data_IF_185914143570
#
_entry.id   IF_185914143570
#
_cell.length_a   1.000
_cell.length_b   1.000
_cell.length_c   1.000
_cell.angle_alpha   90.00
_cell.angle_beta   90.00
_cell.angle_gamma   90.00
#
_symmetry.space_group_name_H-M   'P 1'
#
loop_
_entity.id
_entity.type
_entity.pdbx_description
1 polymer ?
#
# COMPACT_ATOMS: atom_id res chain seq x y z
N UNK A 1 15.52 -19.78 0.83
CA UNK A 1 14.73 -19.92 0.02
C UNK A 1 13.96 -20.94 -0.24
N UNK A 2 14.53 -22.32 0.93
CA UNK A 2 13.43 -23.49 0.74
C UNK A 2 12.14 -23.27 1.48
N UNK A 3 12.76 -22.30 2.53
CA UNK A 3 11.50 -22.40 3.57
C UNK A 3 10.08 -21.94 3.05
N UNK A 4 10.15 -20.83 2.36
CA UNK A 4 9.80 -19.93 1.66
C UNK A 4 9.04 -20.95 0.22
N UNK A 5 9.45 -21.35 -0.21
CA UNK A 5 9.28 -22.66 -1.08
C UNK A 5 8.08 -23.57 -0.48
N UNK A 6 8.64 -24.21 0.00
CA UNK A 6 7.64 -25.47 0.98
C UNK A 6 6.69 -24.81 1.85
N UNK A 7 6.42 -23.28 1.98
CA UNK A 7 5.76 -22.89 2.60
C UNK A 7 4.38 -22.43 1.38
N UNK A 8 4.69 -21.68 0.29
CA UNK A 8 4.18 -21.81 -0.82
C UNK A 8 3.33 -23.00 -1.46
N UNK A 9 3.95 -24.08 -1.13
CA UNK A 9 3.26 -25.44 -1.74
C UNK A 9 2.59 -25.89 -0.45
N UNK A 10 2.67 -25.75 0.89
CA UNK A 10 1.82 -26.11 1.92
C UNK A 10 0.18 -25.28 1.42
N UNK A 11 0.80 -23.93 1.08
CA UNK A 11 -0.56 -22.40 0.73
C UNK A 11 -1.26 -23.43 -0.29
N UNK A 12 -0.70 -23.94 -1.31
CA UNK A 12 -1.31 -24.46 -2.71
C UNK A 12 -1.86 -25.21 -2.70
N UNK A 13 -1.28 -26.52 -1.37
CA UNK A 13 -2.07 -27.78 -1.52
C UNK A 13 -3.33 -27.60 -0.35
N UNK A 14 -3.50 -26.33 0.52
CA UNK A 14 -4.09 -25.55 1.43
C UNK A 14 -5.31 -25.06 0.57
N UNK A 15 -5.64 -24.65 -0.21
CA UNK A 15 -6.29 -24.11 -1.00
C UNK A 15 -6.64 -24.56 -2.29
N UNK A 16 -6.29 -26.04 -2.59
CA UNK A 16 -6.37 -27.07 -3.50
C UNK A 16 -7.92 -27.18 -3.13
N UNK A 17 -9.05 -27.07 -3.88
CA UNK A 17 -10.25 -27.86 -3.79
C UNK A 17 -11.42 -26.71 -3.16
N UNK A 18 -10.82 -25.42 -2.93
CA UNK A 18 -11.78 -23.90 -2.97
C UNK A 18 -12.60 -23.62 -3.63
N UNK A 19 -13.71 -24.52 -3.72
CA UNK A 19 -14.85 -23.89 -4.77
C UNK A 19 -15.10 -22.84 -5.59
N UNK A 20 -15.01 -22.46 -6.85
CA UNK A 20 -14.48 -20.84 -6.84
C UNK A 20 -13.36 -20.18 -7.25
N UNK A 21 -12.02 -20.88 -6.57
CA UNK A 21 -10.72 -20.70 -6.82
C UNK A 21 -10.04 -20.86 -8.44
N UNK A 22 -10.03 -20.19 -9.13
CA UNK A 22 -9.19 -20.23 -10.70
C UNK A 22 -7.85 -19.80 -10.70
N UNK A 23 -7.25 -19.22 -10.21
CA UNK A 23 -5.88 -18.97 -10.14
C UNK A 23 -5.15 -18.80 -8.64
N UNK A 24 -3.51 -19.44 -8.28
CA UNK A 24 -3.14 -18.73 -7.43
C UNK A 24 -1.76 -18.12 -8.18
N UNK A 25 -1.41 -16.78 -7.57
CA UNK A 25 -0.39 -15.92 -8.46
C UNK A 25 0.29 -15.74 -7.50
N UNK A 26 1.96 -15.67 -7.47
CA UNK A 26 2.79 -14.56 -6.46
C UNK A 26 3.08 -13.52 -7.44
N UNK A 27 3.85 -12.70 -6.32
CA UNK A 27 4.19 -10.91 -7.07
C UNK A 27 5.78 -10.67 -6.28
N UNK A 28 6.29 -10.39 -6.67
CA UNK A 28 8.00 -9.57 -6.26
C UNK A 28 8.50 -10.90 -6.29
N UNK A 29 9.51 -10.58 -5.65
CA UNK A 29 10.51 -11.44 -5.17
C UNK A 29 11.19 -11.35 -3.80
N UNK A 30 11.24 -12.78 -3.35
CA UNK A 30 12.09 -13.02 -1.98
C UNK A 30 13.80 -13.13 -2.15
N UNK A 31 14.09 -11.80 -2.09
CA UNK A 31 15.62 -11.53 -2.70
C UNK A 31 16.22 -11.40 -0.87
N UNK A 32 15.87 -11.48 0.27
CA UNK A 32 16.09 -11.60 1.46
C UNK A 32 15.71 -12.37 2.30
N UNK A 33 15.47 -13.86 2.55
CA UNK A 33 14.73 -14.79 3.43
C UNK A 33 14.58 -13.77 4.64
N UNK A 34 13.71 -13.93 5.23
CA UNK A 34 13.67 -13.56 6.51
C UNK A 34 12.80 -12.23 6.97
N UNK A 35 13.60 -11.59 5.80
CA UNK A 35 13.43 -10.08 5.61
C UNK A 35 12.72 -9.52 4.36
N UNK A 36 12.21 -10.73 3.36
CA UNK A 36 11.30 -10.85 2.90
C UNK A 36 9.50 -10.84 2.98
N UNK A 37 8.62 -10.50 2.05
CA UNK A 37 7.44 -11.21 2.02
C UNK A 37 7.02 -12.06 0.77
N UNK A 38 5.98 -13.16 1.31
CA UNK A 38 5.73 -13.36 0.02
C UNK A 38 4.31 -13.44 -0.36
N UNK A 39 4.25 -12.61 -1.27
CA UNK A 39 3.14 -11.97 -1.61
C UNK A 39 1.90 -13.47 -3.00
N UNK A 40 1.11 -13.28 -2.22
CA UNK A 40 0.09 -13.76 -3.07
C UNK A 40 -1.29 -13.05 -3.05
N UNK A 41 -1.54 -14.06 -4.51
CA UNK A 41 -2.99 -13.07 -5.21
C UNK A 41 -3.53 -14.42 -5.50
N UNK A 42 -5.16 -14.32 -4.87
CA UNK A 42 -5.87 -15.76 -5.18
C UNK A 42 -7.13 -14.57 -6.40
N UNK A 43 -7.02 -15.60 -7.67
CA UNK A 43 -8.37 -15.11 -8.85
C UNK A 43 -9.47 -16.11 -8.09
N UNK A 44 -10.43 -15.42 -8.40
CA UNK A 44 -11.90 -16.32 -8.00
C UNK A 44 -12.85 -15.63 -8.60
N UNK A 45 -13.72 -16.38 -9.03
CA UNK A 45 -15.20 -16.73 -9.54
C UNK A 45 -16.09 -15.77 -9.32
N UNK A 46 -16.64 -14.65 -10.14
CA UNK A 46 -16.94 -13.35 -9.53
C UNK A 46 -18.33 -13.09 -8.45
N UNK A 47 -18.94 -14.61 -8.50
CA UNK A 47 -19.86 -14.29 -7.41
C UNK A 47 -19.51 -15.60 -6.32
N UNK A 48 -18.36 -15.96 -6.14
CA UNK A 48 -17.72 -17.06 -4.95
C UNK A 48 -18.32 -16.57 -3.63
N UNK A 49 -19.07 -17.40 -3.09
CA UNK A 49 -19.71 -17.52 -1.55
C UNK A 49 -19.60 -19.20 -1.33
N UNK A 50 -18.01 -20.16 -1.57
CA UNK A 50 -18.25 -20.86 -0.37
C UNK A 50 -17.92 -21.09 0.87
N UNK A 51 -18.09 -22.35 1.31
CA UNK A 51 -17.74 -22.17 2.53
C UNK A 51 -16.48 -22.50 2.80
N UNK A 52 -15.30 -22.73 1.90
CA UNK A 52 -14.30 -23.04 2.18
C UNK A 52 -13.51 -21.46 1.61
N UNK A 53 -13.93 -20.31 1.30
CA UNK A 53 -13.26 -19.38 0.96
C UNK A 53 -12.40 -18.78 1.50
N UNK A 54 -12.72 -18.88 3.52
CA UNK A 54 -11.86 -18.29 4.83
C UNK A 54 -10.00 -19.40 4.32
N UNK A 55 -10.63 -20.57 3.70
CA UNK A 55 -9.35 -21.36 3.75
C UNK A 55 -8.08 -20.26 2.94
N UNK A 56 -8.63 -19.30 2.06
CA UNK A 56 -7.29 -19.13 1.09
C UNK A 56 -6.84 -17.86 2.21
N UNK A 57 -7.39 -17.80 3.29
CA UNK A 57 -6.22 -16.71 4.38
C UNK A 57 -5.26 -17.55 4.66
N UNK A 58 -4.27 -16.95 5.07
CA UNK A 58 -2.70 -16.96 5.89
C UNK A 58 -3.15 -17.57 7.14
N UNK A 59 -2.94 -18.86 7.13
CA UNK A 59 -2.91 -19.51 8.51
C UNK A 59 -1.76 -19.14 9.76
N UNK A 60 -2.40 -19.08 10.60
CA UNK A 60 -1.42 -18.27 12.05
C UNK A 60 -0.02 -18.86 11.95
N UNK A 61 0.05 -19.90 11.94
CA UNK A 61 1.66 -20.63 12.04
C UNK A 61 2.13 -20.09 10.73
N UNK A 62 1.82 -19.88 9.34
CA UNK A 62 2.40 -19.20 8.57
C UNK A 62 2.74 -18.01 9.06
N UNK A 63 1.77 -16.70 8.94
CA UNK A 63 2.30 -15.35 10.18
C UNK A 63 3.47 -15.48 11.11
N UNK A 64 3.71 -16.52 11.85
CA UNK A 64 4.03 -16.22 13.44
C UNK A 64 5.50 -16.90 12.68
N UNK A 65 5.96 -17.59 11.97
CA UNK A 65 7.07 -18.00 10.82
C UNK A 65 7.50 -16.79 10.23
N UNK A 66 6.67 -15.45 9.81
CA UNK A 66 6.88 -14.38 9.15
C UNK A 66 6.98 -14.41 7.64
N UNK A 67 7.09 -15.85 7.13
CA UNK A 67 6.78 -15.48 5.48
C UNK A 67 6.25 -15.03 4.80
N UNK A 68 4.79 -15.03 5.38
CA UNK A 68 3.77 -14.03 5.10
C UNK A 68 3.57 -13.31 6.21
N UNK A 69 3.94 -11.22 5.53
CA UNK A 69 3.65 -10.42 6.52
C UNK A 69 2.53 -9.62 6.32
N UNK A 70 1.48 -10.29 5.02
CA UNK A 70 -0.09 -9.53 4.86
C UNK A 70 -0.45 -10.44 4.34
N UNK A 71 -2.24 -10.82 4.18
CA UNK A 71 -2.89 -11.49 3.54
C UNK A 71 -2.69 -11.80 2.10
N UNK A 72 -3.41 -12.23 1.06
CA UNK A 72 -3.21 -12.34 0.17
C UNK A 72 -4.36 -11.17 -0.40
N UNK A 73 -3.99 -11.14 -1.55
CA UNK A 73 -5.48 -10.09 -2.31
C UNK A 73 -6.22 -11.33 -2.29
N UNK A 74 -7.37 -11.27 -3.05
CA UNK A 74 -8.37 -12.10 -3.24
C UNK A 74 -9.18 -10.94 -4.40
N UNK A 75 -9.24 -11.42 -5.98
CA UNK A 75 -9.78 -10.70 -7.28
C UNK A 75 -10.48 -11.45 -7.76
N UNK A 76 -11.53 -10.99 -8.18
CA UNK A 76 -12.45 -11.53 -8.98
C UNK A 76 -11.65 -11.80 -10.84
N UNK A 77 -12.14 -12.60 -11.43
CA UNK A 77 -11.66 -13.03 -12.87
C UNK A 77 -11.71 -12.04 -13.46
N UNK A 78 -13.23 -10.76 -13.67
CA UNK A 78 -13.25 -9.46 -14.48
C UNK A 78 -11.65 -8.34 -14.34
N UNK A 79 -11.25 -8.51 -12.99
CA UNK A 79 -10.82 -7.21 -12.06
C UNK A 79 -8.99 -7.44 -12.50
N UNK A 80 -8.81 -9.20 -13.06
CA UNK A 80 -7.07 -9.47 -13.08
C UNK A 80 -6.08 -8.64 -14.68
N UNK A 81 -7.34 -8.01 -15.42
CA UNK A 81 -6.42 -7.29 -16.27
C UNK A 81 -6.38 -5.87 -16.02
N UNK A 82 -6.99 -5.61 -14.44
CA UNK A 82 -6.97 -4.09 -14.14
C UNK A 82 -5.90 -4.02 -12.90
N UNK A 83 -5.25 -5.48 -12.24
CA UNK A 83 -4.49 -5.31 -11.38
C UNK A 83 -3.82 -4.03 -11.23
N UNK A 84 -2.99 -3.74 -12.19
CA UNK A 84 -2.20 -2.44 -12.34
C UNK A 84 -2.07 -0.77 -11.60
N UNK A 85 -3.60 -1.06 -11.47
CA UNK A 85 -4.81 0.32 -11.77
C UNK A 85 -5.30 0.22 -9.87
N UNK A 86 -5.31 -1.36 -8.92
CA UNK A 86 -6.07 -1.65 -7.95
C UNK A 86 -4.70 -1.46 -6.86
N UNK A 87 -3.53 -2.35 -7.05
CA UNK A 87 -2.79 -2.85 -6.22
C UNK A 87 -0.97 -2.05 -7.25
N UNK A 88 -0.40 -1.78 -6.51
CA UNK A 88 1.39 -1.97 -6.78
C UNK A 88 1.94 -3.66 -7.30
N UNK A 89 1.58 -3.82 -8.46
CA UNK A 89 1.81 -5.15 -9.27
C UNK A 89 3.40 -5.65 -9.81
N UNK A 90 4.41 -6.20 -9.19
CA UNK A 90 5.34 -6.31 -9.91
C UNK A 90 5.54 -8.01 -10.10
N UNK A 91 6.32 -8.07 -11.33
CA UNK A 91 6.96 -9.83 -11.24
C UNK A 91 5.74 -11.06 -11.00
N UNK A 92 4.76 -10.94 -12.06
CA UNK A 92 3.53 -11.86 -11.67
C UNK A 92 4.14 -13.16 -12.21
N UNK A 93 3.76 -14.44 -11.07
CA UNK A 93 4.19 -15.86 -11.66
C UNK A 93 2.74 -16.44 -11.07
N UNK A 94 2.21 -17.20 -12.45
CA UNK A 94 1.39 -18.43 -11.84
C UNK A 94 1.99 -19.64 -11.11
N UNK A 95 1.53 -20.22 -10.19
CA UNK A 95 1.48 -21.09 -9.07
C UNK A 95 0.45 -21.81 -9.20
N UNK A 96 -0.85 -21.62 -9.86
CA UNK A 96 -1.67 -22.59 -9.53
C UNK A 96 -2.83 -22.09 -10.27
N UNK A 97 -3.84 -23.39 -11.02
CA UNK A 97 -5.07 -23.23 -11.82
C UNK A 97 -4.47 -22.48 -13.51
N UNK A 98 -5.66 -21.30 -13.60
CA UNK A 98 -5.75 -21.24 -14.77
C UNK A 98 -3.90 -20.20 -14.92
N UNK A 99 -3.68 -20.32 -16.44
CA UNK A 99 -2.30 -19.06 -16.50
C UNK A 99 -3.06 -17.71 -16.38
N UNK A 100 -3.47 -17.17 -15.81
CA UNK A 100 -3.84 -15.56 -15.60
C UNK A 100 -2.86 -14.92 -15.32
N UNK A 101 -2.06 -14.71 -14.63
CA UNK A 101 -0.77 -13.52 -15.22
C UNK A 101 -0.58 -13.04 -16.08
N UNK A 102 -0.97 -13.66 -17.45
CA UNK A 102 -0.68 -13.02 -18.71
C UNK A 102 -1.92 -11.84 -19.10
N UNK A 103 -3.26 -12.10 -18.36
CA UNK A 103 -4.10 -11.42 -18.59
C UNK A 103 -3.85 -10.02 -18.74
N UNK A 104 -2.84 -9.71 -17.21
CA UNK A 104 -2.41 -8.60 -16.56
C UNK A 104 -1.75 -7.46 -17.44
N UNK A 105 -2.35 -6.62 -18.20
CA UNK A 105 -2.01 -5.43 -19.08
C UNK A 105 -1.03 -4.66 -18.29
N UNK A 106 -0.21 -5.01 -18.77
CA UNK A 106 1.23 -3.22 -18.83
C UNK A 106 0.32 -1.48 -18.72
N UNK A 107 0.57 -0.76 -17.57
CA UNK A 107 -0.33 0.67 -17.68
C UNK A 107 0.43 1.06 -19.30
N UNK A 108 -0.15 1.55 -20.26
CA UNK A 108 0.34 1.95 -21.01
C UNK A 108 1.37 3.54 -21.06
N UNK A 109 1.98 3.73 -21.31
CA UNK A 109 3.62 4.48 -21.08
C UNK A 109 3.17 5.50 -20.82
N UNK A 110 2.28 6.65 -21.34
CA UNK A 110 1.69 7.80 -20.80
C UNK A 110 0.86 7.38 -19.21
N UNK A 111 0.22 6.57 -18.98
CA UNK A 111 -0.13 6.53 -17.80
C UNK A 111 1.31 6.41 -16.10
N UNK A 112 2.21 5.48 -16.59
CA UNK A 112 3.07 4.86 -15.83
C UNK A 112 3.41 6.12 -14.78
N UNK A 113 3.40 7.35 -15.28
CA UNK A 113 4.38 8.58 -14.60
C UNK A 113 2.79 8.76 -13.29
N UNK A 114 1.43 8.60 -13.86
CA UNK A 114 0.44 8.88 -13.13
C UNK A 114 0.29 7.65 -11.95
N UNK A 115 0.20 6.42 -12.82
CA UNK A 115 0.58 5.68 -11.74
C UNK A 115 1.36 5.57 -10.49
N UNK A 116 2.88 6.18 -11.08
CA UNK A 116 3.89 5.78 -10.02
C UNK A 116 3.58 6.67 -8.53
N UNK A 117 3.03 8.22 -9.15
CA UNK A 117 2.78 9.32 -8.41
C UNK A 117 1.14 8.24 -7.69
N UNK A 118 0.63 8.12 -7.84
CA UNK A 118 -0.68 7.12 -7.14
C UNK A 118 -0.06 6.30 -5.92
N UNK A 119 0.47 5.41 -6.57
CA UNK A 119 1.53 4.24 -5.53
C UNK A 119 2.22 5.18 -4.20
N UNK A 120 3.09 6.45 -4.65
CA UNK A 120 3.72 6.94 -3.96
C UNK A 120 3.04 7.99 -2.96
N UNK A 121 1.88 7.91 -3.42
CA UNK A 121 0.87 8.73 -1.93
C UNK A 121 0.55 7.85 -0.94
N UNK A 122 0.01 6.30 -1.78
CA UNK A 122 -0.70 5.42 -1.39
C UNK A 122 0.33 4.53 -0.20
N UNK A 123 1.56 4.49 -0.58
CA UNK A 123 2.45 4.02 0.40
C UNK A 123 3.25 4.94 1.14
N UNK A 124 3.27 5.99 1.04
CA UNK A 124 3.57 6.93 2.12
C UNK A 124 2.66 7.33 3.10
N UNK A 125 1.39 7.63 2.42
CA UNK A 125 0.10 7.89 3.35
C UNK A 125 0.35 6.65 4.90
N UNK A 126 -0.04 5.57 3.78
CA UNK A 126 0.41 4.07 5.01
C UNK A 126 1.27 4.59 5.74
N UNK A 127 2.72 4.13 5.81
CA UNK A 127 4.02 4.20 6.54
C UNK A 127 3.87 5.40 7.71
N UNK A 128 2.84 6.69 7.48
CA UNK A 128 3.25 7.95 7.95
C UNK A 128 2.37 7.04 9.06
N UNK A 129 0.69 7.11 8.87
CA UNK A 129 0.33 5.78 9.52
C UNK A 129 0.36 4.95 10.70
N UNK A 130 1.60 4.41 10.07
CA UNK A 130 2.27 3.30 10.97
C UNK A 130 2.76 4.14 12.09
N UNK A 131 3.82 5.07 11.07
CA UNK A 131 4.92 5.92 11.83
C UNK A 131 4.77 6.44 13.11
N UNK A 132 2.45 7.34 12.84
CA UNK A 132 2.21 7.40 14.23
C UNK A 132 1.89 6.52 15.27
N UNK A 133 1.43 5.33 15.17
CA UNK A 133 1.07 4.12 15.72
C UNK A 133 2.02 3.60 16.64
N UNK A 134 3.31 3.72 16.02
CA UNK A 134 4.71 3.04 16.85
C UNK A 134 4.93 4.85 18.15
N UNK A 135 4.99 6.23 17.57
CA UNK A 135 5.42 6.91 18.31
C UNK A 135 4.28 6.84 19.53
N UNK A 136 3.02 6.74 19.69
CA UNK A 136 2.17 6.40 20.40
C UNK A 136 2.23 5.40 21.54
N UNK A 137 2.55 4.28 20.97
CA UNK A 137 2.62 2.67 21.31
C UNK A 137 4.11 2.77 22.07
N UNK A 138 5.03 3.57 21.66
CA UNK A 138 6.37 3.05 21.98
C UNK A 138 6.90 1.85 21.52
N UNK A 139 6.43 1.21 20.63
CA UNK A 139 6.56 -0.31 20.36
C UNK A 139 6.80 -0.15 18.32
N UNK A 140 8.07 -0.98 18.89
CA UNK A 140 8.75 -1.20 17.10
C UNK A 140 9.03 -2.11 16.92
N UNK A 141 8.78 -3.09 16.19
CA UNK A 141 8.95 -4.46 15.47
C UNK A 141 10.17 -4.41 14.00
N UNK A 142 11.47 -4.89 14.68
CA UNK A 142 12.51 -4.27 14.07
C UNK A 142 12.60 -5.04 12.61
N UNK A 143 11.61 -6.14 12.70
CA UNK A 143 11.53 -7.46 11.60
C UNK A 143 10.47 -6.67 10.92
N UNK A 144 9.55 -6.28 11.06
CA UNK A 144 8.43 -5.52 10.05
C UNK A 144 9.19 -4.57 9.31
N UNK A 145 9.85 -3.77 10.13
CA UNK A 145 10.15 -2.08 9.58
C UNK A 145 11.47 -2.38 8.67
N UNK A 146 12.31 -3.31 8.98
CA UNK A 146 13.63 -3.93 8.01
C UNK A 146 12.77 -4.28 6.86
N UNK A 147 11.51 -4.90 6.82
CA UNK A 147 10.85 -5.37 5.54
C UNK A 147 10.45 -3.97 4.78
N UNK A 148 10.25 -3.23 5.60
CA UNK A 148 9.51 -1.66 5.27
C UNK A 148 10.60 -0.75 4.90
N UNK A 149 11.57 -0.88 5.31
CA UNK A 149 12.80 0.08 4.97
C UNK A 149 13.16 -0.48 3.64
N UNK A 150 12.89 -1.72 3.16
CA UNK A 150 13.34 -2.09 1.68
C UNK A 150 12.61 -1.86 0.90
N UNK A 151 10.95 -1.44 0.85
CA UNK A 151 10.19 -1.03 0.04
C UNK A 151 9.97 0.90 -0.05
N UNK A 152 11.06 1.24 0.50
CA UNK A 152 12.05 2.79 -0.34
C UNK A 152 12.64 2.61 -1.41
N UNK A 153 13.08 1.38 -1.57
CA UNK A 153 13.97 1.18 -2.92
C UNK A 153 12.90 0.74 -4.09
N UNK A 154 11.80 0.60 -3.91
CA UNK A 154 10.37 0.59 -4.91
C UNK A 154 9.97 2.00 -4.87
N UNK A 155 9.88 2.71 -3.97
CA UNK A 155 9.93 4.25 -3.94
C UNK A 155 10.93 5.22 -4.64
N UNK A 156 11.89 4.58 -4.45
CA UNK A 156 12.94 4.91 -5.40
C UNK A 156 12.60 4.85 -7.40
N UNK A 157 12.31 4.22 -7.50
CA UNK A 157 11.79 3.36 -9.32
C UNK A 157 10.85 4.21 -9.11
N UNK A 158 9.52 4.66 -8.22
CA UNK A 158 8.63 4.93 -8.93
C UNK A 158 8.67 6.73 -8.76
N UNK A 159 9.76 7.38 -7.78
CA UNK A 159 9.96 8.53 -8.44
C UNK A 159 10.40 8.92 -9.62
N UNK A 160 11.83 8.10 -9.82
CA UNK A 160 12.57 8.15 -11.49
C UNK A 160 10.88 8.10 -12.19
N UNK A 161 10.01 7.10 -12.08
CA UNK A 161 9.01 7.35 -12.94
C UNK A 161 7.96 8.94 -13.06
N UNK A 162 8.00 9.58 -12.05
CA UNK A 162 7.11 10.24 -11.96
C UNK A 162 8.19 11.47 -11.99
N UNK A 163 9.32 11.51 -12.31
CA UNK A 163 10.31 12.65 -12.57
C UNK A 163 10.49 13.24 -11.08
N UNK A 164 10.41 12.39 -10.12
CA UNK A 164 10.80 13.55 -8.39
C UNK A 164 12.50 12.93 -7.94
N UNK A 165 12.81 13.80 -8.10
CA UNK A 165 14.38 13.98 -8.01
C UNK A 165 14.08 13.97 -6.38
N UNK A 166 15.47 12.73 -6.14
CA UNK A 166 15.81 12.31 -4.80
C UNK A 166 16.88 13.15 -4.10
N UNK A 167 16.65 13.40 -2.87
CA UNK A 167 17.12 14.63 -1.78
C UNK A 167 18.90 13.55 -1.77
N UNK A 168 19.67 14.63 -1.50
CA UNK A 168 21.11 13.47 -1.00
C UNK A 168 20.85 12.75 0.27
N UNK A 169 20.30 13.18 1.48
CA UNK A 169 20.34 11.87 2.41
C UNK A 169 19.11 10.80 1.90
N UNK A 170 18.52 11.07 0.74
CA UNK A 170 17.64 9.53 0.46
C UNK A 170 18.53 8.94 -0.07
N UNK A 171 18.97 9.53 -0.85
CA UNK A 171 20.02 8.45 -1.59
C UNK A 171 21.52 8.03 -0.66
N UNK A 172 21.34 8.40 0.48
CA UNK A 172 22.42 7.98 1.01
C UNK A 172 21.60 6.92 2.33
N UNK A 173 20.34 7.14 2.94
CA UNK A 173 19.53 6.08 3.28
C UNK A 173 19.55 4.56 2.24
N UNK A 174 19.13 4.72 1.03
CA UNK A 174 18.90 3.72 0.13
C UNK A 174 20.26 3.05 0.00
N UNK A 175 21.29 3.91 -0.04
CA UNK A 175 22.47 2.59 -0.05
C UNK A 175 22.73 2.58 1.02
N UNK A 176 22.34 2.81 2.26
CA UNK A 176 22.67 1.91 3.71
C UNK A 176 21.44 1.04 4.04
N UNK A 177 20.40 0.96 3.60
CA UNK A 177 19.63 0.37 3.21
C UNK A 177 19.49 -0.90 2.54
N UNK A 178 19.92 -0.93 1.26
CA UNK A 178 20.99 -1.80 0.39
C UNK A 178 21.97 -2.78 1.13
N UNK A 179 22.52 -2.06 1.39
CA UNK A 179 24.65 -2.53 2.51
C UNK A 179 23.79 -3.72 3.49
N UNK A 180 22.59 -3.03 4.39
CA UNK A 180 22.40 -3.61 5.47
C UNK A 180 21.44 -5.07 4.87
N UNK A 181 20.90 -5.06 3.64
CA UNK A 181 20.50 -6.35 2.87
C UNK A 181 21.30 -7.19 2.74
N UNK A 182 22.60 -6.59 2.06
CA UNK A 182 23.63 -7.80 1.16
C UNK A 182 24.07 -8.27 2.58
N UNK A 183 24.60 -7.52 3.55
CA UNK A 183 24.84 -7.94 4.74
C UNK A 183 23.91 -9.23 5.35
N UNK A 184 22.80 -8.89 5.30
CA UNK A 184 21.60 -9.83 6.12
C UNK A 184 21.65 -10.93 5.16
N UNK A 185 21.90 -11.32 3.59
CA UNK A 185 22.09 -12.26 2.92
C UNK A 185 23.43 -12.82 2.97
N UNK A 186 24.35 -12.34 3.51
CA UNK A 186 25.74 -12.72 3.94
C UNK A 186 25.93 -13.14 5.44
N UNK A 187 24.44 -13.94 6.40
CA UNK A 187 24.13 -13.75 7.65
C UNK A 187 24.64 -13.07 8.93
N UNK A 188 25.10 -11.76 7.92
CA UNK A 188 25.28 -10.81 9.37
C UNK A 188 24.10 -10.15 9.53
N UNK A 189 23.46 -9.63 10.83
CA UNK A 189 22.51 -9.05 11.35
C UNK A 189 22.23 -7.18 10.98
N UNK A 190 21.90 -6.56 11.81
CA UNK A 190 21.34 -5.23 11.74
C UNK A 190 21.32 -4.92 12.82
N UNK A 191 22.34 -4.60 13.76
CA UNK A 191 22.01 -4.24 15.32
C UNK A 191 20.82 -3.30 15.62
N UNK A 192 20.40 -3.23 16.88
CA UNK A 192 19.42 -2.27 17.58
C UNK A 192 19.70 -0.90 17.39
N UNK A 193 20.86 -0.21 17.20
CA UNK A 193 21.09 1.33 16.88
C UNK A 193 21.69 1.72 15.78
N UNK A 194 21.94 0.64 14.34
CA UNK A 194 21.68 0.83 13.16
C UNK A 194 20.30 0.43 12.99
N UNK A 195 19.36 -0.17 13.18
CA UNK A 195 18.36 0.14 13.30
C UNK A 195 17.29 1.27 13.33
N UNK A 196 17.50 1.46 14.59
CA UNK A 196 16.90 2.66 15.08
C UNK A 196 17.29 4.39 13.92
N UNK A 197 18.52 4.07 14.04
CA UNK A 197 19.01 5.19 12.63
C UNK A 197 18.53 5.10 11.47
N UNK A 198 18.39 3.91 11.03
CA UNK A 198 17.72 3.82 9.75
C UNK A 198 16.22 4.20 9.70
N UNK A 199 15.87 3.50 10.92
CA UNK A 199 14.03 3.92 11.32
C UNK A 199 13.73 5.64 11.05
N UNK A 200 14.66 6.48 12.07
CA UNK A 200 14.33 7.42 12.45
C UNK A 200 14.60 8.48 10.85
N UNK A 201 15.45 8.14 9.95
CA UNK A 201 15.89 8.26 8.98
C UNK A 201 14.89 8.12 7.84
N UNK A 202 13.84 7.20 8.14
CA UNK A 202 13.28 7.08 6.87
C UNK A 202 11.69 7.61 7.42
N UNK A 203 11.85 7.88 8.59
CA UNK A 203 10.21 9.03 8.77
C UNK A 203 10.68 9.96 8.25
N UNK A 204 11.67 11.06 8.58
CA UNK A 204 11.53 11.80 7.43
C UNK A 204 11.63 11.87 6.63
N UNK A 205 12.56 10.69 5.50
CA UNK A 205 12.00 10.56 4.15
C UNK A 205 10.58 10.70 3.51
N UNK A 206 10.10 9.62 4.36
CA UNK A 206 8.08 9.64 4.06
C UNK A 206 7.54 10.63 3.97
N UNK A 207 8.01 11.83 5.24
CA UNK A 207 7.24 13.14 5.40
C UNK A 207 7.27 13.86 4.13
N UNK A 208 8.83 13.65 4.00
CA UNK A 208 9.40 14.74 2.89
C UNK A 208 8.48 14.47 1.11
N UNK A 209 8.49 13.13 1.08
CA UNK A 209 8.15 12.18 -0.13
C UNK A 209 6.72 12.17 -0.28
N UNK A 210 5.92 12.07 0.53
CA UNK A 210 4.34 12.61 0.32
C UNK A 210 4.12 13.70 -0.22
N UNK A 211 4.93 14.78 0.73
CA UNK A 211 4.76 16.40 0.13
C UNK A 211 5.49 16.52 -1.53
N UNK A 212 6.37 16.36 -1.75
CA UNK A 212 7.13 16.17 -2.71
C UNK A 212 6.03 15.66 -3.70
N UNK A 213 5.63 14.48 -3.85
CA UNK A 213 4.88 13.56 -4.51
C UNK A 213 3.14 14.36 -4.72
N UNK A 214 2.86 14.99 -3.92
CA UNK A 214 1.82 15.90 -3.75
C UNK A 214 1.68 16.93 -4.55
N UNK A 215 2.68 17.72 -4.74
CA UNK A 215 3.39 18.69 -5.37
C UNK A 215 3.30 18.72 -6.99
N UNK A 216 4.34 17.43 -7.05
CA UNK A 216 4.43 16.36 -8.86
C UNK A 216 2.67 16.35 -8.68
N UNK A 217 1.92 16.02 -8.36
CA UNK A 217 0.63 15.93 -8.67
C UNK A 217 -0.41 16.61 -8.95
N UNK A 218 -0.14 17.84 -8.08
CA UNK A 218 -0.68 18.86 -8.37
C UNK A 218 -0.45 19.49 -9.93
N UNK A 219 0.92 20.00 -9.78
CA UNK A 219 1.19 20.23 -11.18
C UNK A 219 0.75 19.31 -12.31
N UNK A 220 0.59 18.25 -12.86
CA UNK A 220 0.16 17.34 -13.49
C UNK A 220 -1.49 17.35 -13.61
N UNK A 221 -2.00 18.04 -12.72
CA UNK A 221 -3.44 17.64 -12.70
C UNK A 221 -3.54 19.37 -13.05
N UNK A 222 -2.75 20.48 -12.81
CA UNK A 222 -2.96 21.57 -13.90
C UNK A 222 -4.69 22.70 -13.25
N UNK A 223 -4.54 22.40 -11.87
CA UNK A 223 -6.03 22.89 -11.32
C UNK A 223 -4.93 23.56 -10.20
N UNK A 224 -6.02 25.09 -9.84
CA UNK A 224 -5.51 25.87 -8.67
C UNK A 224 -5.70 25.06 -7.21
N UNK A 225 -4.30 25.07 -6.52
CA UNK A 225 -4.72 24.67 -4.91
C UNK A 225 -5.46 25.64 -4.19
N UNK A 226 -6.32 25.08 -3.62
CA UNK A 226 -7.28 25.93 -2.43
C UNK A 226 -6.27 26.84 -1.78
N UNK A 227 -6.67 27.83 -1.35
CA UNK A 227 -5.99 28.67 -0.81
C UNK A 227 -6.34 29.09 0.74
N UNK A 228 -7.10 28.34 1.24
CA UNK A 228 -7.73 28.26 2.72
C UNK A 228 -7.43 26.75 3.33
N UNK A 229 -7.86 26.37 4.21
CA UNK A 229 -7.74 25.48 5.23
C UNK A 229 -9.14 24.39 4.81
N UNK A 230 -8.56 22.79 3.87
CA UNK A 230 -9.74 22.42 4.03
C UNK A 230 -9.99 21.36 4.89
N UNK A 231 -10.64 20.87 5.58
CA UNK A 231 -11.23 20.07 6.36
C UNK A 231 -12.08 18.46 5.51
N UNK A 232 -11.21 17.43 5.62
CA UNK A 232 -12.08 16.16 5.52
C UNK A 232 -12.27 15.24 6.57
N UNK A 233 -12.90 14.86 6.88
CA UNK A 233 -13.84 13.87 7.54
C UNK A 233 -14.31 12.47 7.25
N UNK A 234 -14.20 11.48 7.28
CA UNK A 234 -14.48 10.28 6.72
C UNK A 234 -14.34 8.78 8.01
N UNK A 235 -15.12 8.24 8.42
CA UNK A 235 -14.46 6.99 9.49
C UNK A 235 -13.92 7.52 10.04
N UNK A 236 -12.67 6.93 10.35
CA UNK A 236 -11.50 6.97 11.62
C UNK A 236 -10.79 8.04 11.68
N UNK A 237 -10.93 8.58 10.74
CA UNK A 237 -9.72 9.40 9.75
C UNK A 237 -10.39 11.02 9.48
N UNK A 238 -9.88 12.14 9.93
CA UNK A 238 -9.65 13.25 9.33
C UNK A 238 -8.26 14.12 8.64
N UNK A 239 -8.86 14.55 7.70
CA UNK A 239 -7.11 15.48 6.99
C UNK A 239 -8.06 16.77 7.20
N UNK A 240 -6.64 17.22 7.11
CA UNK A 240 -6.61 18.77 7.63
C UNK A 240 -5.62 19.66 6.41
N UNK A 241 -6.04 19.83 5.32
CA UNK A 241 -5.01 20.76 4.54
C UNK A 241 -4.78 21.86 4.88
N UNK A 242 -3.37 22.40 4.66
CA UNK A 242 -3.27 23.58 5.27
C UNK A 242 -1.91 23.97 4.74
N UNK A 243 -1.45 25.42 4.91
CA UNK A 243 0.30 25.76 3.76
C UNK A 243 0.71 25.86 5.07
N UNK A 244 0.69 25.85 6.24
CA UNK A 244 1.64 25.56 7.40
C UNK A 244 1.92 24.34 7.65
N UNK A 245 0.87 23.39 6.93
CA UNK A 245 1.62 22.06 7.22
C UNK A 245 2.32 21.57 5.95
N UNK A 246 3.39 22.34 5.94
CA UNK A 246 4.32 21.73 4.55
C UNK A 246 4.82 20.63 4.65
N UNK A 247 5.50 20.25 5.69
CA UNK A 247 5.91 18.68 5.74
C UNK A 247 4.22 17.82 6.60
N UNK A 248 4.10 16.81 6.12
CA UNK A 248 2.60 15.87 7.11
C UNK A 248 3.36 15.40 7.92
N UNK A 249 2.34 15.66 9.10
CA UNK A 249 1.92 15.52 10.27
C UNK A 249 1.05 14.20 10.27
N UNK A 250 1.12 13.51 10.76
CA UNK A 250 0.01 12.34 11.55
C UNK A 250 -0.17 11.92 12.98
N UNK A 251 -0.88 12.04 13.63
CA UNK A 251 -1.45 12.15 15.05
C UNK A 251 -2.39 11.42 15.19
N UNK A 252 -2.21 9.79 15.98
CA UNK A 252 -2.80 8.48 16.03
C UNK A 252 -3.01 9.04 17.41
N UNK A 253 -4.73 9.03 17.79
CA UNK A 253 -5.39 9.14 18.62
C UNK A 253 -5.94 7.64 19.22
N UNK A 254 -5.44 6.96 20.35
CA UNK A 254 -5.56 6.11 21.00
C UNK A 254 -7.20 5.99 21.50
N UNK A 255 -8.21 4.95 20.83
CA UNK A 255 -9.49 5.06 21.42
C UNK A 255 -10.13 4.05 22.21
N UNK A 256 -9.63 4.09 23.62
CA UNK A 256 -10.01 2.96 24.28
C UNK A 256 -11.96 3.50 24.64
N UNK A 257 -12.38 3.07 23.61
CA UNK A 257 -14.13 3.35 23.93
C UNK A 257 -14.52 2.13 24.25
N UNK A 258 -14.94 1.90 25.88
CA UNK A 258 -15.68 0.77 26.85
C UNK A 258 -15.89 -0.55 25.58
N UNK A 259 -15.37 -1.34 26.48
CA UNK A 259 -15.03 -2.71 26.09
C UNK A 259 -13.45 -3.54 25.70
N UNK A 260 -12.77 -3.94 26.12
CA UNK A 260 -11.76 -4.84 25.46
C UNK A 260 -11.29 -5.40 24.28
N UNK A 261 -12.48 -5.12 23.23
CA UNK A 261 -13.15 -5.93 22.21
C UNK A 261 -12.75 -5.61 20.39
N UNK A 262 -12.55 -4.19 20.80
CA UNK A 262 -12.13 -3.39 19.65
C UNK A 262 -11.20 -2.02 19.83
N UNK A 263 -9.78 -2.15 19.54
CA UNK A 263 -9.08 -0.90 19.38
C UNK A 263 -9.68 0.08 18.46
N UNK A 264 -9.82 0.55 18.29
CA UNK A 264 -10.29 1.53 17.10
C UNK A 264 -8.91 2.69 17.23
N UNK A 265 -8.38 2.99 15.96
CA UNK A 265 -7.47 3.64 16.01
C UNK A 265 -7.85 4.72 14.74
N UNK A 266 -7.97 5.73 15.36
CA UNK A 266 -8.09 7.14 15.05
C UNK A 266 -6.95 7.98 14.62
N UNK A 267 -7.30 8.71 13.20
CA UNK A 267 -6.00 9.47 12.74
C UNK A 267 -6.38 10.71 12.66
N UNK A 268 -5.67 12.04 13.12
CA UNK A 268 -6.01 13.49 12.11
C UNK A 268 -4.49 13.54 11.40
N UNK A 269 -4.90 13.94 10.38
CA UNK A 269 -3.83 13.93 8.95
C UNK A 269 -3.95 15.65 8.83
N UNK A 270 -2.37 16.32 8.93
CA UNK A 270 -2.10 17.57 8.61
C UNK A 270 -1.24 17.49 7.16
N UNK A 271 -2.07 17.77 6.82
CA UNK A 271 -0.95 17.72 5.22
C UNK A 271 -1.21 19.27 4.12
N UNK A 272 -0.38 18.94 2.89
CA UNK A 272 -0.15 20.50 2.37
C UNK A 272 -1.18 20.46 1.60
N UNK A 273 -1.85 21.57 1.42
CA UNK A 273 -3.42 21.80 0.36
C UNK A 273 -3.45 21.13 -0.76
N UNK A 274 -2.39 20.74 -1.42
CA UNK A 274 -2.04 19.67 -2.70
C UNK A 274 -2.93 18.70 -2.61
N UNK A 275 -3.31 18.32 -1.57
CA UNK A 275 -3.98 16.96 -0.97
C UNK A 275 -5.20 16.82 -1.20
N UNK A 276 -5.76 18.13 -1.13
CA UNK A 276 -7.12 18.49 -1.02
C UNK A 276 -7.91 18.01 -2.73
N UNK A 277 -6.82 18.13 -3.97
CA UNK A 277 -7.25 17.90 -5.02
C UNK A 277 -7.36 16.67 -5.20
N UNK A 278 -6.31 15.56 -4.63
CA UNK A 278 -6.38 14.35 -4.95
C UNK A 278 -7.84 13.88 -4.05
N UNK A 279 -7.82 14.42 -3.03
CA UNK A 279 -9.28 13.74 -2.17
C UNK A 279 -10.57 14.17 -3.15
N UNK A 280 -10.55 15.41 -3.73
CA UNK A 280 -11.59 15.57 -4.72
C UNK A 280 -11.89 14.72 -5.97
N UNK A 281 -10.41 13.89 -6.25
CA UNK A 281 -10.92 13.14 -7.53
C UNK A 281 -11.52 11.97 -6.94
N UNK A 282 -11.53 11.73 -5.71
CA UNK A 282 -11.91 10.51 -5.20
C UNK A 282 -13.64 10.62 -4.45
N UNK A 283 -13.74 12.11 -5.11
CA UNK A 283 -15.08 12.61 -4.29
C UNK A 283 -15.59 12.61 -2.74
N UNK A 284 -14.58 13.16 -2.21
CA UNK A 284 -14.30 14.16 -1.23
C UNK A 284 -14.46 15.38 -0.81
N UNK A 285 -15.45 15.57 -0.47
CA UNK A 285 -15.58 17.11 -0.95
C UNK A 285 -16.67 18.16 0.12
N UNK A 286 -15.67 19.09 0.51
CA UNK A 286 -16.81 19.93 0.81
C UNK A 286 -15.85 21.31 0.64
N UNK A 287 -15.93 22.51 -1.02
CA UNK A 287 -17.33 22.58 -1.52
C UNK A 287 -16.94 21.88 -2.61
N UNK A 288 -18.40 22.31 -3.10
CA UNK A 288 -19.28 22.12 -4.45
C UNK A 288 -18.27 22.44 -6.00
N UNK A 289 -17.60 22.87 -6.14
CA UNK A 289 -16.92 23.94 -6.89
C UNK A 289 -15.49 23.63 -7.65
N UNK A 290 -14.78 22.65 -6.92
CA UNK A 290 -13.12 22.26 -7.29
C UNK A 290 -13.45 21.61 -8.76
N UNK A 291 -12.28 22.43 -9.76
CA UNK A 291 -12.58 21.42 -11.26
C UNK A 291 -11.88 20.15 -11.45
N UNK A 292 -12.62 19.52 -11.57
CA UNK A 292 -11.69 17.82 -11.51
C UNK A 292 -10.76 18.19 -13.25
N UNK A 293 -9.78 17.27 -12.84
CA UNK A 293 -8.55 17.65 -14.01
C UNK A 293 -9.57 16.24 -15.02
N UNK A 294 -9.79 16.73 -16.02
CA UNK A 294 -9.40 15.78 -16.95
C UNK A 294 -8.57 15.00 -17.63
N UNK A 295 -7.29 15.77 -17.37
CA UNK A 295 -5.82 15.17 -18.40
C UNK A 295 -5.37 13.69 -17.64
N UNK A 296 -4.58 13.25 -18.33
CA UNK A 296 -4.61 11.89 -18.04
C UNK A 296 -4.65 11.37 -16.84
N UNK A 297 -3.73 12.17 -15.54
CA UNK A 297 -3.67 12.03 -13.87
C UNK A 297 -4.79 11.95 -13.79
N UNK A 298 -6.23 13.15 -13.80
CA UNK A 298 -7.14 12.54 -13.51
C UNK A 298 -8.07 11.99 -13.70
N UNK A 299 -7.76 11.39 -15.07
CA UNK A 299 -8.36 10.22 -15.35
C UNK A 299 -7.82 8.98 -14.84
N UNK A 300 -6.49 8.81 -14.32
CA UNK A 300 -6.15 7.49 -14.11
C UNK A 300 -7.06 7.46 -12.26
N UNK A 301 -6.79 8.44 -11.57
CA UNK A 301 -7.16 8.58 -10.16
C UNK A 301 -8.62 8.40 -10.17
N UNK A 302 -9.64 8.94 -11.09
CA UNK A 302 -11.35 8.14 -11.50
C UNK A 302 -11.23 6.97 -11.63
N UNK A 303 -10.65 6.57 -12.80
CA UNK A 303 -10.70 5.01 -13.23
C UNK A 303 -10.08 4.15 -11.93
N UNK A 304 -8.76 4.10 -11.23
CA UNK A 304 -8.67 3.87 -9.82
C UNK A 304 -9.51 3.79 -9.00
N UNK A 305 -10.44 5.20 -8.93
CA UNK A 305 -11.46 5.11 -7.74
C UNK A 305 -12.53 3.72 -8.00
N UNK A 306 -12.78 3.70 -9.11
CA UNK A 306 -13.85 2.99 -9.79
C UNK A 306 -13.69 1.20 -9.28
N UNK A 307 -12.49 1.31 -9.99
CA UNK A 307 -11.80 -0.49 -9.79
C UNK A 307 -11.91 -0.67 -8.27
N UNK A 308 -11.19 0.30 -7.66
CA UNK A 308 -11.13 -0.47 -6.36
C UNK A 308 -12.13 -0.32 -5.42
N UNK A 309 -13.38 0.54 -5.71
CA UNK A 309 -14.70 0.35 -5.17
C UNK A 309 -15.55 -0.94 -5.89
N UNK A 310 -15.13 -1.41 -6.81
CA UNK A 310 -15.57 -2.26 -7.65
C UNK A 310 -15.27 -3.48 -6.93
N UNK A 311 -14.21 -3.95 -6.55
CA UNK A 311 -12.94 -4.96 -5.45
C UNK A 311 -13.52 -4.47 -4.11
N UNK A 312 -13.42 -3.58 -3.22
CA UNK A 312 -14.22 -3.68 -2.34
C UNK A 312 -15.64 -3.99 -2.25
N UNK A 313 -16.19 -3.76 -2.91
CA UNK A 313 -17.59 -4.36 -3.28
C UNK A 313 -17.91 -5.55 -3.69
N UNK A 314 -16.65 -6.70 -4.37
CA UNK A 314 -17.04 -7.50 -4.91
C UNK A 314 -16.49 -8.91 -3.41
N UNK A 315 -15.12 -7.83 -2.67
CA UNK A 315 -15.16 -8.43 -0.87
C UNK A 315 -16.19 -8.48 -0.19
N UNK A 316 -16.92 -7.15 -0.21
CA UNK A 316 -18.05 -7.37 1.04
C UNK A 316 -19.07 -8.30 0.45
N UNK A 317 -19.55 -7.98 -0.93
CA UNK A 317 -20.63 -9.00 -1.48
C UNK A 317 -20.14 -10.45 -1.18
N UNK A 318 -19.19 -10.71 -1.15
CA UNK A 318 -18.30 -11.98 -1.33
C UNK A 318 -17.85 -12.40 0.18
N UNK A 319 -18.12 -11.67 1.36
CA UNK A 319 -17.20 -11.95 2.57
C UNK A 319 -16.63 -12.22 2.97
N UNK A 320 -15.41 -11.69 1.97
CA UNK A 320 -14.20 -11.88 2.13
C UNK A 320 -13.71 -11.01 3.12
N UNK A 321 -12.89 -11.08 4.45
CA UNK A 321 -12.27 -9.96 5.24
C UNK A 321 -11.30 -10.01 5.46
N UNK A 322 -10.39 -11.06 5.13
CA UNK A 322 -9.03 -11.20 4.51
C UNK A 322 -8.26 -10.66 4.09
N UNK A 323 -8.71 -10.16 3.15
CA UNK A 323 -7.86 -9.65 1.70
C UNK A 323 -7.19 -8.78 2.18
N UNK A 324 -6.23 -8.28 1.81
CA UNK A 324 -5.77 -7.46 1.04
C UNK A 324 -6.59 -6.07 0.07
N UNK A 325 -7.02 -5.37 0.90
CA UNK A 325 -7.24 -4.61 -0.26
C UNK A 325 -7.53 -3.24 -0.65
N UNK A 326 -7.14 -3.26 -1.97
CA UNK A 326 -7.17 -1.70 -2.64
C UNK A 326 -6.93 -0.40 -1.62
N UNK A 327 -5.93 -0.12 -1.58
CA UNK A 327 -5.38 1.19 -0.84
C UNK A 327 -5.59 1.97 -1.60
N UNK A 328 -6.61 3.03 -1.28
CA UNK A 328 -6.63 4.58 -2.27
C UNK A 328 -6.17 5.62 -1.10
N UNK A 329 -5.45 5.42 0.06
CA UNK A 329 -4.76 6.39 0.22
C UNK A 329 -5.73 7.58 1.12
N UNK A 330 -6.71 6.57 1.46
CA UNK A 330 -8.05 7.79 1.22
C UNK A 330 -8.50 7.59 2.88
N UNK A 331 -9.65 8.57 3.95
CA UNK A 331 -10.58 8.39 4.51
C UNK A 331 -11.22 7.30 4.31
N UNK A 332 -11.16 6.32 4.32
CA UNK A 332 -12.47 4.76 3.76
C UNK A 332 -12.52 4.61 5.41
N UNK A 333 -13.80 4.16 5.49
CA UNK A 333 -14.75 3.55 6.47
C UNK A 333 -13.80 1.99 6.16
N UNK A 334 -13.95 1.25 7.21
CA UNK A 334 -13.79 -0.23 7.16
C UNK A 334 -15.18 -0.86 6.07
#
# INVERSE_FOLDING_TARGET
MKAYEDELERYLQRVNGVRGLLSVMTMGSVGAPGLSDLDIICVVEEQVRAREIPRLDISARARERGIFVHGPIVVPKSLVGELNYIFPISTLQNRWGEPLAQMVKPPAKEEQAALALVYLVDFTLSRLLQHSIVKTSGILDKRGWLTRLWSLTHSEKLCNSAGIVLQPHWIRLLRDIRSVRERWNSGDDCSDSQFLNLYRRLEMVHRQLLSATLKREALLLEIPVPRGPVRFKRGFRRVICRKEAGVPLVVHHPASMWSSVTKINYHTIYAPPEYALRLAHYGFGTPETEPLSNKVHGEILKKRAGLVKEHVSFLNRSRIMFSLRGNLGLPVGR
#
